data_IF_508931860233
#
_entry.id   IF_508931860233
#
_cell.length_a   1.000
_cell.length_b   1.000
_cell.length_c   1.000
_cell.angle_alpha   90.00
_cell.angle_beta   90.00
_cell.angle_gamma   90.00
#
_symmetry.space_group_name_H-M   'P 1'
#
loop_
_entity.id
_entity.type
_entity.pdbx_description
1 polymer ?
2 non-polymer ?
3 water ?
#
# COMPACT_ATOMS: atom_id res chain seq x y z
N UNK A 1 13.24 -1.91 -7.26
CA UNK A 1 14.14 -1.30 -6.22
C UNK A 1 14.05 -2.03 -4.87
N UNK A 2 12.83 -2.24 -4.35
CA UNK A 2 12.65 -3.01 -3.10
C UNK A 2 12.22 -4.44 -3.40
N UNK A 3 12.76 -5.40 -2.64
CA UNK A 3 12.34 -6.80 -2.81
C UNK A 3 10.86 -7.03 -2.51
N UNK A 4 10.30 -8.06 -3.12
CA UNK A 4 8.89 -8.40 -2.95
C UNK A 4 8.61 -8.87 -1.53
N UNK A 5 9.60 -9.58 -0.97
CA UNK A 5 9.56 -10.14 0.36
C UNK A 5 10.89 -9.93 1.07
N UNK A 6 10.84 -9.72 2.38
CA UNK A 6 12.03 -9.86 3.22
C UNK A 6 11.68 -10.59 4.51
N UNK A 7 12.68 -11.27 5.08
CA UNK A 7 12.54 -11.99 6.33
C UNK A 7 13.91 -11.98 6.99
N UNK A 8 14.10 -10.99 7.86
CA UNK A 8 15.35 -10.85 8.60
C UNK A 8 15.73 -12.11 9.41
N UNK A 9 14.78 -12.99 9.73
CA UNK A 9 15.11 -14.21 10.51
C UNK A 9 16.08 -15.06 9.72
N UNK A 10 15.86 -15.14 8.39
CA UNK A 10 16.69 -15.92 7.48
C UNK A 10 18.10 -15.33 7.25
N UNK A 11 18.30 -14.05 7.61
CA UNK A 11 19.62 -13.40 7.65
C UNK A 11 20.39 -13.54 8.98
N UNK A 12 19.87 -14.34 9.93
CA UNK A 12 20.53 -14.54 11.23
C UNK A 12 20.51 -13.32 12.14
N UNK A 13 19.51 -12.46 11.95
CA UNK A 13 19.43 -11.15 12.58
C UNK A 13 18.32 -11.10 13.64
N UNK A 14 17.67 -12.23 13.90
CA UNK A 14 16.58 -12.30 14.85
C UNK A 14 16.80 -13.43 15.85
N UNK A 15 16.77 -13.05 17.13
CA UNK A 15 16.88 -13.98 18.23
C UNK A 15 15.55 -14.73 18.43
N UNK A 16 15.60 -15.76 19.26
CA UNK A 16 14.40 -16.54 19.55
C UNK A 16 13.33 -15.61 20.16
N UNK A 17 12.09 -16.05 20.00
CA UNK A 17 10.97 -15.34 20.57
C UNK A 17 11.06 -15.40 22.08
N UNK A 18 10.78 -14.27 22.73
CA UNK A 18 10.80 -14.19 24.20
C UNK A 18 9.37 -14.19 24.74
N UNK A 19 9.26 -14.27 26.06
CA UNK A 19 7.97 -14.33 26.75
C UNK A 19 7.95 -13.30 27.86
N UNK A 20 7.21 -12.21 27.67
CA UNK A 20 7.13 -11.13 28.66
C UNK A 20 6.31 -11.48 29.89
N UNK A 21 5.47 -12.51 29.80
CA UNK A 21 4.64 -12.91 30.94
C UNK A 21 3.66 -11.81 31.32
N UNK A 22 3.42 -11.64 32.62
CA UNK A 22 2.50 -10.62 33.13
C UNK A 22 3.13 -9.23 33.32
N UNK A 23 4.35 -9.02 32.85
CA UNK A 23 4.98 -7.69 32.91
C UNK A 23 4.76 -7.02 31.54
N UNK A 24 4.23 -5.80 31.57
CA UNK A 24 3.97 -5.03 30.33
C UNK A 24 5.22 -4.35 29.78
N UNK A 25 6.17 -5.18 29.35
CA UNK A 25 7.48 -4.74 28.85
C UNK A 25 7.62 -5.01 27.36
N UNK A 26 6.51 -5.04 26.64
CA UNK A 26 6.57 -5.30 25.20
C UNK A 26 7.46 -4.23 24.54
N UNK A 27 7.32 -2.99 25.00
CA UNK A 27 8.22 -1.91 24.57
C UNK A 27 9.71 -2.27 24.70
N UNK A 28 10.08 -2.91 25.80
CA UNK A 28 11.48 -3.30 26.02
C UNK A 28 11.92 -4.41 25.10
N UNK A 29 11.02 -5.38 24.90
CA UNK A 29 11.32 -6.49 23.99
C UNK A 29 11.41 -6.03 22.52
N UNK A 30 10.55 -5.11 22.14
CA UNK A 30 10.57 -4.54 20.79
C UNK A 30 11.86 -3.76 20.54
N UNK A 31 12.32 -3.03 21.55
CA UNK A 31 13.51 -2.21 21.44
C UNK A 31 14.73 -3.09 21.29
N UNK A 32 14.91 -4.03 22.22
CA UNK A 32 16.08 -4.91 22.12
C UNK A 32 16.05 -5.73 20.82
N UNK A 33 14.87 -6.21 20.42
CA UNK A 33 14.72 -6.90 19.13
C UNK A 33 15.33 -6.14 17.96
N UNK A 34 15.00 -4.86 17.86
CA UNK A 34 15.48 -4.01 16.78
C UNK A 34 16.99 -3.81 16.89
N UNK A 35 17.50 -3.61 18.10
CA UNK A 35 18.93 -3.43 18.31
C UNK A 35 19.72 -4.71 18.11
N UNK A 36 19.13 -5.85 18.43
CA UNK A 36 19.75 -7.15 18.18
C UNK A 36 20.12 -7.33 16.72
N UNK A 37 19.22 -6.92 15.83
CA UNK A 37 19.46 -7.04 14.40
C UNK A 37 20.62 -6.14 13.97
N UNK A 38 20.66 -4.91 14.46
CA UNK A 38 21.78 -4.01 14.13
C UNK A 38 23.10 -4.53 14.67
N UNK A 39 23.10 -5.15 15.86
CA UNK A 39 24.30 -5.73 16.41
C UNK A 39 24.86 -6.83 15.50
N UNK A 40 23.98 -7.72 15.04
CA UNK A 40 24.39 -8.76 14.09
C UNK A 40 24.88 -8.16 12.77
N UNK A 41 24.12 -7.22 12.22
CA UNK A 41 24.50 -6.58 10.97
C UNK A 41 25.89 -5.97 11.04
N UNK A 42 26.23 -5.40 12.19
CA UNK A 42 27.46 -4.65 12.33
C UNK A 42 28.60 -5.48 12.91
N UNK A 43 28.32 -6.55 13.66
CA UNK A 43 29.41 -7.37 14.23
C UNK A 43 29.41 -8.83 13.83
N UNK A 44 28.42 -9.30 13.10
CA UNK A 44 28.26 -10.73 12.82
C UNK A 44 27.81 -11.60 13.99
N UNK A 45 27.59 -11.03 15.19
CA UNK A 45 27.19 -11.83 16.34
C UNK A 45 25.73 -11.56 16.72
N UNK A 46 24.96 -12.64 16.86
CA UNK A 46 23.56 -12.56 17.26
C UNK A 46 23.47 -12.86 18.74
N UNK A 47 23.16 -11.86 19.56
CA UNK A 47 23.02 -12.03 21.00
C UNK A 47 21.76 -11.35 21.49
N UNK A 48 20.96 -12.07 22.26
CA UNK A 48 19.78 -11.47 22.88
C UNK A 48 20.25 -10.39 23.85
N UNK A 49 19.64 -9.20 23.73
CA UNK A 49 19.97 -8.06 24.59
C UNK A 49 18.98 -7.98 25.75
N UNK A 50 19.40 -7.33 26.84
CA UNK A 50 18.65 -7.41 28.09
C UNK A 50 17.43 -6.48 28.11
N UNK A 51 16.25 -7.04 27.87
CA UNK A 51 15.00 -6.33 28.10
C UNK A 51 14.83 -5.89 29.55
N UNK A 52 15.29 -6.72 30.49
CA UNK A 52 15.24 -6.34 31.91
C UNK A 52 16.01 -5.04 32.23
N UNK A 53 17.19 -4.91 31.63
CA UNK A 53 18.00 -3.69 31.70
C UNK A 53 17.17 -2.45 31.38
N UNK A 54 16.37 -2.51 30.31
CA UNK A 54 15.49 -1.41 29.94
C UNK A 54 14.39 -1.18 30.98
N UNK A 55 13.79 -2.28 31.45
CA UNK A 55 12.72 -2.19 32.41
C UNK A 55 13.19 -1.50 33.71
N UNK A 56 14.40 -1.81 34.14
CA UNK A 56 14.90 -1.33 35.44
C UNK A 56 15.54 0.04 35.34
N UNK A 57 16.12 0.34 34.19
CA UNK A 57 16.98 1.53 34.04
C UNK A 57 16.43 2.63 33.14
N UNK A 58 15.70 2.28 32.09
CA UNK A 58 15.03 3.29 31.25
C UNK A 58 13.67 3.57 31.86
N UNK A 59 13.67 4.35 32.93
CA UNK A 59 12.48 4.51 33.77
C UNK A 59 11.90 5.94 33.60
N UNK A 60 11.56 6.59 34.69
CA UNK A 60 10.75 7.82 34.64
C UNK A 60 11.44 9.03 33.97
N UNK A 61 12.77 9.03 33.87
CA UNK A 61 13.48 10.07 33.12
C UNK A 61 13.24 9.94 31.62
N UNK A 62 12.81 8.75 31.20
CA UNK A 62 12.56 8.43 29.81
C UNK A 62 11.07 8.30 29.47
N UNK A 63 10.21 8.71 30.42
CA UNK A 63 8.78 8.55 30.25
C UNK A 63 8.25 7.13 30.34
N UNK A 64 9.08 6.20 30.83
CA UNK A 64 8.75 4.79 30.84
C UNK A 64 8.35 4.39 32.25
N UNK A 65 7.63 3.28 32.34
CA UNK A 65 7.08 2.80 33.60
C UNK A 65 7.24 1.29 33.75
N UNK A 66 8.35 0.75 33.25
CA UNK A 66 8.71 -0.63 33.45
C UNK A 66 7.61 -1.58 33.04
N UNK A 67 7.16 -2.41 33.96
CA UNK A 67 6.09 -3.37 33.71
C UNK A 67 4.70 -2.75 33.51
N UNK A 68 4.58 -1.43 33.63
CA UNK A 68 3.35 -0.71 33.26
C UNK A 68 3.47 0.09 31.98
N UNK A 69 4.40 -0.30 31.10
CA UNK A 69 4.46 0.22 29.75
C UNK A 69 5.60 1.17 29.53
N UNK A 70 5.83 1.51 28.29
CA UNK A 70 6.94 2.36 27.91
C UNK A 70 7.02 2.57 26.41
N UNK A 71 8.11 3.20 25.97
CA UNK A 71 8.30 3.53 24.59
C UNK A 71 9.62 2.98 24.10
N UNK A 72 9.61 2.46 22.88
CA UNK A 72 10.84 1.99 22.25
C UNK A 72 11.83 3.12 21.99
N UNK A 73 11.33 4.29 21.58
CA UNK A 73 12.21 5.41 21.26
C UNK A 73 13.04 5.86 22.46
N UNK A 74 12.40 6.06 23.60
CA UNK A 74 13.10 6.50 24.80
C UNK A 74 13.93 5.37 25.41
N UNK A 75 13.55 4.12 25.14
CA UNK A 75 14.43 2.99 25.43
C UNK A 75 15.74 3.15 24.66
N UNK A 76 15.66 3.48 23.37
CA UNK A 76 16.86 3.68 22.57
C UNK A 76 17.66 4.86 23.09
N UNK A 77 16.98 5.93 23.47
CA UNK A 77 17.66 7.09 24.03
C UNK A 77 18.39 6.73 25.34
N UNK A 78 17.80 5.88 26.17
CA UNK A 78 18.53 5.38 27.34
C UNK A 78 19.82 4.65 26.94
N UNK A 79 19.76 3.77 25.94
CA UNK A 79 20.93 2.98 25.55
C UNK A 79 22.04 3.94 25.05
N UNK A 80 21.63 4.94 24.28
CA UNK A 80 22.49 6.02 23.81
C UNK A 80 23.14 6.75 24.97
N UNK A 81 22.32 7.22 25.90
CA UNK A 81 22.80 7.99 27.06
C UNK A 81 23.69 7.16 27.94
N UNK A 82 23.31 5.92 28.14
CA UNK A 82 24.01 4.99 29.03
C UNK A 82 25.31 4.47 28.46
N UNK A 83 25.49 4.67 27.15
CA UNK A 83 26.60 4.12 26.35
C UNK A 83 26.69 2.59 26.46
N UNK A 84 25.53 1.93 26.53
CA UNK A 84 25.47 0.47 26.47
C UNK A 84 24.21 -0.18 26.98
N UNK A 85 24.04 -1.44 26.60
CA UNK A 85 23.00 -2.29 27.17
C UNK A 85 23.64 -3.65 27.37
N UNK A 86 23.26 -4.30 28.48
CA UNK A 86 23.81 -5.61 28.83
C UNK A 86 23.17 -6.72 28.00
N UNK A 87 23.89 -7.81 27.85
CA UNK A 87 23.33 -9.01 27.25
C UNK A 87 22.20 -9.58 28.11
N UNK A 88 21.23 -10.21 27.47
CA UNK A 88 20.17 -10.92 28.20
C UNK A 88 20.73 -11.95 29.17
N UNK A 89 21.78 -12.66 28.74
CA UNK A 89 22.43 -13.70 29.57
C UNK A 89 22.92 -13.13 30.90
N UNK A 90 23.61 -11.99 30.82
CA UNK A 90 24.16 -11.34 32.02
C UNK A 90 23.13 -10.63 32.90
N UNK A 91 22.02 -10.20 32.31
CA UNK A 91 21.00 -9.40 33.00
C UNK A 91 19.63 -9.98 32.60
N UNK A 92 19.27 -11.13 33.19
CA UNK A 92 18.14 -11.91 32.69
C UNK A 92 16.75 -11.34 33.01
N UNK A 93 15.78 -11.78 32.24
CA UNK A 93 14.43 -11.26 32.34
C UNK A 93 13.66 -11.89 33.50
N UNK A 94 13.20 -11.04 34.41
CA UNK A 94 12.49 -11.47 35.62
C UNK A 94 11.01 -11.12 35.58
N UNK A 95 10.57 -10.37 34.56
CA UNK A 95 9.19 -9.91 34.45
C UNK A 95 8.70 -9.19 35.71
N UNK A 96 9.58 -8.36 36.26
CA UNK A 96 9.26 -7.52 37.41
C UNK A 96 10.07 -6.22 37.36
N UNK A 97 9.55 -5.20 38.02
CA UNK A 97 10.26 -3.95 38.22
C UNK A 97 11.36 -4.18 39.23
N UNK A 98 12.60 -3.89 38.86
CA UNK A 98 13.71 -3.99 39.80
C UNK A 98 14.55 -2.74 39.73
N UNK A 99 15.44 -2.62 40.71
CA UNK A 99 16.46 -1.60 40.77
C UNK A 99 17.40 -1.78 39.57
N UNK A 100 17.85 -0.66 39.02
CA UNK A 100 18.77 -0.70 37.89
C UNK A 100 20.06 -1.41 38.31
N UNK A 101 20.46 -2.39 37.51
CA UNK A 101 21.67 -3.16 37.79
C UNK A 101 22.58 -3.21 36.55
N UNK A 102 22.55 -2.17 35.73
CA UNK A 102 23.37 -2.15 34.53
C UNK A 102 24.82 -2.18 34.97
N UNK A 103 25.62 -2.95 34.24
CA UNK A 103 27.04 -3.03 34.50
C UNK A 103 27.76 -2.97 33.16
N UNK A 104 28.58 -1.94 32.98
CA UNK A 104 29.30 -1.74 31.72
C UNK A 104 30.19 -2.93 31.35
N UNK A 105 30.63 -3.66 32.37
CA UNK A 105 31.44 -4.87 32.18
C UNK A 105 30.74 -5.96 31.32
N UNK A 106 29.41 -5.96 31.27
CA UNK A 106 28.64 -6.93 30.48
C UNK A 106 27.89 -6.28 29.29
N UNK A 107 28.35 -5.09 28.85
CA UNK A 107 27.81 -4.41 27.69
C UNK A 107 27.96 -5.31 26.48
N UNK A 108 26.84 -5.63 25.84
CA UNK A 108 26.87 -6.42 24.58
C UNK A 108 26.55 -5.59 23.34
N UNK A 109 25.85 -4.47 23.50
CA UNK A 109 25.56 -3.59 22.38
C UNK A 109 25.66 -2.15 22.81
N UNK A 110 25.77 -1.30 21.80
CA UNK A 110 25.71 0.14 21.95
C UNK A 110 24.63 0.68 20.98
N UNK A 111 24.28 1.96 21.10
CA UNK A 111 23.36 2.61 20.17
C UNK A 111 23.81 4.06 20.01
N UNK A 112 23.91 4.53 18.77
CA UNK A 112 24.35 5.91 18.48
C UNK A 112 23.19 6.87 18.18
N UNK A 113 22.17 6.36 17.52
CA UNK A 113 21.01 7.17 17.14
C UNK A 113 19.81 6.26 16.96
N UNK A 114 18.62 6.86 16.89
CA UNK A 114 17.45 6.15 16.38
C UNK A 114 16.70 7.05 15.40
N UNK A 115 15.86 6.45 14.56
CA UNK A 115 15.04 7.17 13.60
C UNK A 115 13.59 6.80 13.85
N UNK A 116 12.72 7.81 13.95
CA UNK A 116 11.27 7.63 13.96
C UNK A 116 10.75 7.85 12.54
N UNK A 117 9.80 7.02 12.13
CA UNK A 117 9.26 7.11 10.79
C UNK A 117 7.92 7.86 10.79
N UNK A 118 7.56 8.50 9.66
CA UNK A 118 6.33 9.28 9.65
C UNK A 118 5.10 8.42 9.88
N UNK A 119 4.17 8.97 10.66
CA UNK A 119 2.90 8.33 11.02
C UNK A 119 2.19 7.78 9.80
N UNK A 120 1.80 6.51 9.87
CA UNK A 120 0.91 5.90 8.87
C UNK A 120 1.54 5.51 7.54
N UNK A 121 2.82 5.85 7.32
CA UNK A 121 3.43 5.69 6.03
C UNK A 121 4.01 4.29 5.87
N UNK A 122 3.17 3.38 5.39
CA UNK A 122 3.60 1.99 5.22
C UNK A 122 4.67 1.81 4.15
N UNK A 123 4.67 2.68 3.15
CA UNK A 123 5.71 2.69 2.11
C UNK A 123 7.09 3.00 2.69
N UNK A 124 7.10 3.95 3.61
CA UNK A 124 8.35 4.35 4.27
C UNK A 124 8.82 3.22 5.22
N UNK A 125 7.87 2.57 5.88
CA UNK A 125 8.18 1.45 6.76
C UNK A 125 8.74 0.31 5.92
N UNK A 126 8.10 0.04 4.78
CA UNK A 126 8.55 -0.99 3.85
C UNK A 126 10.01 -0.73 3.46
N UNK A 127 10.31 0.51 3.09
CA UNK A 127 11.66 0.88 2.69
C UNK A 127 12.68 0.61 3.82
N UNK A 128 12.33 1.03 5.03
CA UNK A 128 13.17 0.87 6.20
C UNK A 128 13.44 -0.61 6.54
N UNK A 129 12.38 -1.42 6.48
CA UNK A 129 12.49 -2.84 6.73
C UNK A 129 13.41 -3.49 5.70
N UNK A 130 13.30 -3.08 4.43
CA UNK A 130 14.16 -3.63 3.37
C UNK A 130 15.62 -3.18 3.50
N UNK A 131 15.83 -1.89 3.72
CA UNK A 131 17.17 -1.30 3.65
C UNK A 131 17.93 -1.11 4.96
N UNK A 132 17.23 -1.07 6.09
CA UNK A 132 17.84 -0.79 7.40
C UNK A 132 17.79 -1.97 8.35
N UNK A 133 16.66 -2.68 8.38
CA UNK A 133 16.53 -3.89 9.18
C UNK A 133 15.18 -3.90 9.88
N UNK A 134 15.03 -4.76 10.89
CA UNK A 134 13.79 -4.80 11.65
C UNK A 134 13.47 -3.46 12.33
N UNK A 135 12.19 -3.09 12.27
CA UNK A 135 11.70 -1.83 12.80
C UNK A 135 10.77 -2.08 13.98
N UNK A 136 11.01 -1.37 15.07
CA UNK A 136 10.18 -1.39 16.25
C UNK A 136 8.93 -0.60 15.99
N UNK A 137 7.77 -1.21 16.26
CA UNK A 137 6.49 -0.57 16.03
C UNK A 137 5.52 -0.82 17.15
N UNK A 138 4.47 0.01 17.13
CA UNK A 138 3.34 -0.15 18.01
C UNK A 138 2.19 -0.74 17.21
N UNK A 139 1.35 -1.53 17.88
CA UNK A 139 0.09 -1.98 17.32
C UNK A 139 -1.02 -1.93 18.37
N UNK A 140 -2.25 -1.88 17.87
CA UNK A 140 -3.45 -2.05 18.67
C UNK A 140 -3.72 -3.54 18.77
N UNK A 141 -3.36 -4.12 19.92
CA UNK A 141 -3.52 -5.53 20.20
C UNK A 141 -4.73 -5.85 21.11
N UNK A 142 -5.56 -4.87 21.44
CA UNK A 142 -6.66 -5.09 22.39
C UNK A 142 -7.90 -5.59 21.69
N UNK A 143 -7.75 -6.72 21.03
CA UNK A 143 -8.87 -7.42 20.38
C UNK A 143 -8.62 -8.88 20.56
N UNK A 144 -9.66 -9.64 20.96
CA UNK A 144 -9.46 -11.08 21.08
C UNK A 144 -8.90 -11.77 19.83
N UNK A 145 -9.32 -11.30 18.66
CA UNK A 145 -8.83 -11.83 17.41
C UNK A 145 -7.30 -11.74 17.31
N UNK A 146 -6.70 -10.69 17.85
CA UNK A 146 -5.24 -10.56 17.87
C UNK A 146 -4.57 -11.61 18.76
N UNK A 147 -4.95 -11.70 20.03
CA UNK A 147 -4.26 -12.63 20.93
C UNK A 147 -4.62 -14.11 20.70
N UNK A 148 -5.73 -14.38 20.03
CA UNK A 148 -6.13 -15.71 19.58
C UNK A 148 -5.64 -16.09 18.19
N UNK A 149 -5.05 -15.14 17.45
CA UNK A 149 -4.49 -15.38 16.12
C UNK A 149 -3.63 -16.65 16.09
N UNK A 150 -3.80 -17.45 15.04
CA UNK A 150 -3.02 -18.69 14.86
C UNK A 150 -2.13 -18.69 13.61
N UNK A 151 -2.68 -18.31 12.45
CA UNK A 151 -1.99 -18.34 11.16
C UNK A 151 -2.73 -17.53 10.08
N UNK A 152 -2.07 -17.33 8.95
CA UNK A 152 -2.58 -16.45 7.88
C UNK A 152 -2.28 -14.98 8.10
N UNK A 153 -2.99 -14.13 7.37
CA UNK A 153 -2.80 -12.69 7.46
C UNK A 153 -3.92 -12.11 8.33
N UNK A 154 -3.54 -11.63 9.49
CA UNK A 154 -4.47 -11.02 10.42
C UNK A 154 -5.05 -9.73 9.87
N UNK A 155 -6.36 -9.72 9.72
CA UNK A 155 -7.14 -8.52 9.49
C UNK A 155 -8.31 -8.47 10.49
N UNK A 156 -8.45 -7.34 11.18
CA UNK A 156 -9.47 -7.10 12.20
C UNK A 156 -10.21 -5.79 11.87
N UNK A 157 -11.46 -5.87 11.35
CA UNK A 157 -12.23 -4.68 11.01
C UNK A 157 -12.37 -3.65 12.13
N UNK A 158 -12.41 -4.05 13.39
CA UNK A 158 -12.50 -3.07 14.47
C UNK A 158 -11.13 -2.66 15.05
N UNK A 159 -10.02 -2.97 14.36
CA UNK A 159 -8.68 -2.49 14.76
C UNK A 159 -8.64 -0.97 14.55
N UNK A 160 -7.94 -0.27 15.44
CA UNK A 160 -7.76 1.18 15.32
C UNK A 160 -6.29 1.45 15.05
N UNK A 161 -5.97 2.71 14.81
CA UNK A 161 -4.60 3.13 14.59
C UNK A 161 -3.91 3.60 15.87
N UNK A 162 -4.59 3.49 17.02
CA UNK A 162 -4.07 3.91 18.34
C UNK A 162 -3.37 2.74 18.99
N UNK A 163 -2.05 2.82 19.07
CA UNK A 163 -1.24 1.67 19.43
C UNK A 163 -1.23 1.45 20.95
N UNK A 164 -1.03 0.21 21.36
CA UNK A 164 -0.95 -0.10 22.79
C UNK A 164 -0.09 -1.31 23.15
N UNK A 165 0.61 -1.90 22.16
CA UNK A 165 1.47 -3.06 22.38
C UNK A 165 2.67 -2.95 21.44
N UNK A 166 3.87 -3.08 22.01
CA UNK A 166 5.11 -2.99 21.26
C UNK A 166 5.45 -4.33 20.62
N UNK A 167 5.80 -4.30 19.33
CA UNK A 167 6.25 -5.49 18.58
C UNK A 167 7.39 -5.09 17.64
N UNK A 168 7.88 -6.03 16.83
CA UNK A 168 9.04 -5.80 15.98
C UNK A 168 8.69 -6.33 14.60
N UNK A 169 8.77 -5.47 13.58
CA UNK A 169 8.59 -5.93 12.21
C UNK A 169 9.90 -6.50 11.73
N UNK A 170 9.91 -7.80 11.38
CA UNK A 170 11.15 -8.44 10.92
C UNK A 170 11.11 -8.74 9.45
N UNK A 171 10.01 -8.35 8.81
CA UNK A 171 9.91 -8.50 7.37
C UNK A 171 8.56 -8.17 6.85
N UNK A 172 8.35 -8.55 5.60
CA UNK A 172 7.06 -8.41 4.93
C UNK A 172 6.99 -9.35 3.76
N UNK A 173 5.78 -9.55 3.28
CA UNK A 173 5.55 -10.34 2.08
C UNK A 173 4.10 -10.35 1.71
N UNK A 174 3.71 -11.39 0.99
CA UNK A 174 2.30 -11.63 0.73
C UNK A 174 2.00 -13.12 0.77
N UNK A 175 0.76 -13.42 1.12
CA UNK A 175 0.28 -14.79 1.22
C UNK A 175 -0.98 -14.86 0.38
N UNK A 176 -0.85 -15.37 -0.84
CA UNK A 176 -1.96 -15.46 -1.81
C UNK A 176 -2.66 -14.12 -2.00
N UNK A 177 -1.89 -13.11 -2.39
CA UNK A 177 -2.44 -11.79 -2.68
C UNK A 177 -2.71 -10.86 -1.51
N UNK A 178 -2.71 -11.36 -0.27
CA UNK A 178 -2.82 -10.48 0.88
C UNK A 178 -1.42 -10.12 1.37
N UNK A 179 -1.10 -8.83 1.27
CA UNK A 179 0.18 -8.33 1.73
C UNK A 179 0.20 -8.31 3.26
N UNK A 180 1.37 -8.57 3.84
CA UNK A 180 1.54 -8.57 5.28
C UNK A 180 2.86 -7.99 5.80
N UNK A 181 2.83 -7.58 7.05
CA UNK A 181 3.99 -7.31 7.86
C UNK A 181 4.27 -8.56 8.68
N UNK A 182 5.54 -9.00 8.68
CA UNK A 182 5.99 -10.12 9.49
C UNK A 182 6.43 -9.61 10.86
N UNK A 183 5.69 -9.98 11.89
CA UNK A 183 5.82 -9.38 13.19
C UNK A 183 6.20 -10.36 14.29
N UNK A 184 7.33 -10.07 14.93
CA UNK A 184 7.79 -10.80 16.10
C UNK A 184 7.14 -10.20 17.35
N UNK A 185 6.46 -11.06 18.11
CA UNK A 185 5.83 -10.66 19.37
C UNK A 185 6.72 -11.13 20.51
N UNK A 186 6.32 -10.76 21.71
CA UNK A 186 6.99 -11.23 22.92
C UNK A 186 5.99 -11.95 23.85
N UNK A 187 5.08 -12.73 23.24
CA UNK A 187 4.16 -13.59 23.99
C UNK A 187 4.53 -15.07 23.93
N UNK A 188 5.83 -15.36 23.74
CA UNK A 188 6.34 -16.73 23.67
C UNK A 188 5.94 -17.44 22.40
N UNK A 189 6.37 -18.71 22.28
CA UNK A 189 6.17 -19.48 21.05
C UNK A 189 4.74 -19.96 20.82
N UNK A 190 3.92 -20.05 21.87
CA UNK A 190 2.54 -20.48 21.72
C UNK A 190 1.58 -19.39 21.26
N UNK A 191 2.06 -18.15 21.13
CA UNK A 191 1.29 -17.13 20.40
C UNK A 191 1.47 -17.28 18.88
N UNK A 192 0.36 -17.33 18.16
CA UNK A 192 0.40 -17.27 16.68
C UNK A 192 1.21 -18.38 16.01
N UNK A 193 2.02 -17.99 15.04
CA UNK A 193 2.89 -18.91 14.30
C UNK A 193 4.26 -18.90 14.93
N UNK A 194 4.45 -19.81 15.89
CA UNK A 194 5.69 -19.90 16.66
C UNK A 194 6.17 -18.56 17.22
N UNK A 195 5.22 -17.71 17.62
CA UNK A 195 5.51 -16.42 18.25
C UNK A 195 5.40 -15.21 17.37
N UNK A 196 5.07 -15.42 16.10
CA UNK A 196 4.96 -14.37 15.11
C UNK A 196 3.53 -14.26 14.62
N UNK A 197 3.24 -13.08 14.07
CA UNK A 197 1.97 -12.79 13.44
C UNK A 197 2.19 -12.04 12.13
N UNK A 198 1.45 -12.46 11.11
CA UNK A 198 1.45 -11.79 9.83
C UNK A 198 0.25 -10.86 9.82
N UNK A 199 0.53 -9.56 9.77
CA UNK A 199 -0.48 -8.52 9.93
C UNK A 199 -0.73 -7.80 8.62
N UNK A 200 -1.98 -7.48 8.33
CA UNK A 200 -2.34 -6.87 7.06
C UNK A 200 -1.48 -5.62 6.77
N UNK A 201 -0.95 -5.57 5.56
CA UNK A 201 -0.09 -4.50 5.10
C UNK A 201 -0.77 -3.77 3.94
N UNK A 202 -0.54 -2.46 3.87
CA UNK A 202 -1.15 -1.54 2.91
C UNK A 202 -2.67 -1.61 2.91
N UNK A 203 -3.25 -1.68 4.11
CA UNK A 203 -4.69 -1.61 4.27
C UNK A 203 -5.04 -0.51 5.26
N UNK A 204 -4.54 0.70 4.99
CA UNK A 204 -4.88 1.89 5.79
C UNK A 204 -4.26 1.95 7.17
N UNK A 205 -2.96 1.62 7.27
CA UNK A 205 -2.27 1.61 8.56
C UNK A 205 -3.06 0.74 9.55
N UNK A 206 -3.31 -0.51 9.13
CA UNK A 206 -4.15 -1.43 9.88
C UNK A 206 -3.54 -1.78 11.28
N UNK A 207 -4.35 -1.67 12.33
CA UNK A 207 -3.91 -1.76 13.73
C UNK A 207 -2.80 -0.78 14.15
N UNK A 208 -2.67 0.33 13.41
CA UNK A 208 -1.64 1.34 13.66
C UNK A 208 -0.20 0.82 13.57
N UNK A 209 0.01 -0.21 12.75
CA UNK A 209 1.32 -0.79 12.57
C UNK A 209 2.40 0.23 12.15
N UNK A 210 2.01 1.20 11.31
CA UNK A 210 2.91 2.27 10.93
C UNK A 210 2.65 3.58 11.65
N UNK A 211 1.92 3.58 12.77
CA UNK A 211 1.65 4.81 13.51
C UNK A 211 2.93 5.37 14.16
N UNK A 212 3.71 4.51 14.84
CA UNK A 212 4.94 4.95 15.52
C UNK A 212 6.10 3.98 15.35
N UNK A 213 6.65 3.90 14.13
CA UNK A 213 7.79 3.02 13.91
C UNK A 213 9.07 3.73 14.25
N UNK A 214 10.04 2.97 14.73
CA UNK A 214 11.38 3.48 14.96
C UNK A 214 12.44 2.36 14.91
N UNK A 215 13.68 2.72 14.59
CA UNK A 215 14.78 1.75 14.53
C UNK A 215 16.10 2.40 14.96
N UNK A 216 16.91 1.66 15.74
CA UNK A 216 18.20 2.17 16.19
C UNK A 216 19.29 1.86 15.18
N UNK A 217 20.40 2.56 15.31
CA UNK A 217 21.59 2.26 14.52
C UNK A 217 22.79 2.29 15.44
N UNK A 218 23.80 1.52 15.05
CA UNK A 218 25.05 1.43 15.78
C UNK A 218 26.15 2.08 14.95
N UNK A 219 27.00 2.86 15.61
CA UNK A 219 28.17 3.46 14.95
C UNK A 219 29.03 2.31 14.44
N UNK B 1 -9.78 -14.81 -1.23
CA UNK B 1 -11.02 -13.99 -1.37
C UNK B 1 -11.19 -13.42 -2.78
N UNK B 2 -10.16 -12.75 -3.32
CA UNK B 2 -10.16 -12.22 -4.69
C UNK B 2 -9.39 -13.14 -5.63
N UNK B 3 -9.81 -13.22 -6.91
CA UNK B 3 -9.05 -14.01 -7.88
C UNK B 3 -7.61 -13.51 -8.11
N UNK B 4 -6.75 -14.42 -8.53
CA UNK B 4 -5.34 -14.12 -8.77
C UNK B 4 -5.21 -13.19 -9.97
N UNK B 5 -6.09 -13.38 -10.95
CA UNK B 5 -6.09 -12.62 -12.19
C UNK B 5 -7.51 -12.24 -12.59
N UNK B 6 -7.65 -11.05 -13.17
CA UNK B 6 -8.88 -10.69 -13.87
C UNK B 6 -8.50 -10.02 -15.21
N UNK B 7 -9.40 -10.17 -16.19
CA UNK B 7 -9.23 -9.54 -17.50
C UNK B 7 -10.61 -9.32 -18.06
N UNK B 8 -11.14 -8.13 -17.80
CA UNK B 8 -12.46 -7.76 -18.30
C UNK B 8 -12.63 -7.87 -19.83
N UNK B 9 -11.53 -7.87 -20.60
CA UNK B 9 -11.64 -7.98 -22.06
C UNK B 9 -12.27 -9.33 -22.42
N UNK B 10 -11.88 -10.37 -21.69
CA UNK B 10 -12.39 -11.74 -21.88
C UNK B 10 -13.84 -11.94 -21.45
N UNK B 11 -14.39 -11.00 -20.67
CA UNK B 11 -15.84 -10.92 -20.36
C UNK B 11 -16.70 -10.12 -21.35
N UNK B 12 -16.12 -9.67 -22.47
CA UNK B 12 -16.87 -8.90 -23.48
C UNK B 12 -17.26 -7.49 -23.03
N UNK B 13 -16.49 -6.94 -22.09
CA UNK B 13 -16.79 -5.70 -21.39
C UNK B 13 -15.87 -4.57 -21.82
N UNK B 14 -15.00 -4.81 -22.81
CA UNK B 14 -14.05 -3.80 -23.27
C UNK B 14 -14.11 -3.64 -24.77
N UNK B 15 -14.33 -2.41 -25.21
CA UNK B 15 -14.34 -2.06 -26.64
C UNK B 15 -12.89 -1.98 -27.17
N UNK B 16 -12.79 -1.89 -28.48
CA UNK B 16 -11.52 -1.72 -29.19
C UNK B 16 -10.73 -0.55 -28.59
N UNK B 17 -9.42 -0.63 -28.67
CA UNK B 17 -8.58 0.48 -28.28
C UNK B 17 -8.85 1.64 -29.24
N UNK B 18 -8.95 2.84 -28.69
CA UNK B 18 -9.16 4.06 -29.48
C UNK B 18 -7.84 4.83 -29.59
N UNK B 19 -7.88 5.90 -30.40
CA UNK B 19 -6.71 6.71 -30.68
C UNK B 19 -7.09 8.18 -30.50
N UNK B 20 -6.62 8.79 -29.42
CA UNK B 20 -6.97 10.21 -29.13
C UNK B 20 -6.25 11.19 -30.02
N UNK B 21 -5.16 10.77 -30.67
CA UNK B 21 -4.39 11.68 -31.51
C UNK B 21 -3.76 12.80 -30.71
N UNK B 22 -3.70 13.98 -31.32
CA UNK B 22 -3.15 15.18 -30.67
C UNK B 22 -4.15 15.95 -29.78
N UNK B 23 -5.32 15.38 -29.50
CA UNK B 23 -6.26 15.99 -28.58
C UNK B 23 -6.08 15.32 -27.22
N UNK B 24 -5.85 16.13 -26.18
CA UNK B 24 -5.62 15.62 -24.81
C UNK B 24 -6.92 15.24 -24.11
N UNK B 25 -7.58 14.21 -24.65
CA UNK B 25 -8.89 13.74 -24.18
C UNK B 25 -8.77 12.35 -23.54
N UNK B 26 -7.60 12.02 -23.01
CA UNK B 26 -7.42 10.72 -22.38
C UNK B 26 -8.45 10.56 -21.25
N UNK B 27 -8.67 11.64 -20.50
CA UNK B 27 -9.74 11.67 -19.52
C UNK B 27 -11.10 11.23 -20.06
N UNK B 28 -11.44 11.66 -21.26
CA UNK B 28 -12.72 11.30 -21.88
C UNK B 28 -12.76 9.85 -22.28
N UNK B 29 -11.64 9.36 -22.83
CA UNK B 29 -11.54 7.96 -23.23
C UNK B 29 -11.56 7.02 -22.02
N UNK B 30 -10.90 7.42 -20.94
CA UNK B 30 -10.89 6.65 -19.70
C UNK B 30 -12.31 6.56 -19.09
N UNK B 31 -13.03 7.67 -19.15
CA UNK B 31 -14.37 7.73 -18.59
C UNK B 31 -15.32 6.85 -19.37
N UNK B 32 -15.38 7.03 -20.68
CA UNK B 32 -16.26 6.19 -21.48
C UNK B 32 -15.89 4.71 -21.38
N UNK B 33 -14.59 4.40 -21.38
CA UNK B 33 -14.11 3.03 -21.18
C UNK B 33 -14.73 2.34 -19.96
N UNK B 34 -14.71 3.04 -18.84
CA UNK B 34 -15.26 2.52 -17.60
C UNK B 34 -16.77 2.34 -17.69
N UNK B 35 -17.45 3.32 -18.29
CA UNK B 35 -18.91 3.23 -18.46
C UNK B 35 -19.33 2.20 -19.49
N UNK B 36 -18.52 1.98 -20.50
CA UNK B 36 -18.76 0.91 -21.49
C UNK B 36 -18.90 -0.46 -20.82
N UNK B 37 -18.03 -0.73 -19.86
CA UNK B 37 -18.07 -1.99 -19.14
C UNK B 37 -19.34 -2.14 -18.32
N UNK B 38 -19.73 -1.08 -17.62
CA UNK B 38 -20.99 -1.10 -16.85
C UNK B 38 -22.20 -1.28 -17.76
N UNK B 39 -22.18 -0.66 -18.93
CA UNK B 39 -23.27 -0.81 -19.88
C UNK B 39 -23.43 -2.27 -20.32
N UNK B 40 -22.33 -2.93 -20.65
CA UNK B 40 -22.34 -4.35 -20.97
C UNK B 40 -22.83 -5.21 -19.80
N UNK B 41 -22.26 -4.96 -18.62
CA UNK B 41 -22.65 -5.71 -17.43
C UNK B 41 -24.13 -5.62 -17.16
N UNK B 42 -24.73 -4.47 -17.43
CA UNK B 42 -26.11 -4.23 -17.07
C UNK B 42 -27.08 -4.48 -18.23
N UNK B 43 -26.63 -4.39 -19.49
CA UNK B 43 -27.54 -4.60 -20.63
C UNK B 43 -27.16 -5.72 -21.60
N UNK B 44 -26.00 -6.35 -21.41
CA UNK B 44 -25.48 -7.29 -22.38
C UNK B 44 -24.94 -6.71 -23.69
N UNK B 45 -25.00 -5.39 -23.88
CA UNK B 45 -24.54 -4.78 -25.14
C UNK B 45 -23.23 -4.03 -24.94
N UNK B 46 -22.24 -4.35 -25.79
CA UNK B 46 -20.96 -3.65 -25.78
C UNK B 46 -20.97 -2.61 -26.88
N UNK B 47 -21.01 -1.34 -26.52
CA UNK B 47 -21.03 -0.25 -27.50
C UNK B 47 -20.05 0.84 -27.05
N UNK B 48 -19.20 1.27 -27.97
CA UNK B 48 -18.29 2.36 -27.69
C UNK B 48 -19.12 3.62 -27.46
N UNK B 49 -18.82 4.32 -26.36
CA UNK B 49 -19.52 5.55 -25.99
C UNK B 49 -18.73 6.77 -26.47
N UNK B 50 -19.42 7.89 -26.63
CA UNK B 50 -18.85 9.04 -27.33
C UNK B 50 -17.92 9.86 -26.43
N UNK B 51 -16.60 9.66 -26.61
CA UNK B 51 -15.62 10.52 -25.99
C UNK B 51 -15.75 11.98 -26.45
N UNK B 52 -16.11 12.18 -27.71
CA UNK B 52 -16.34 13.54 -28.22
C UNK B 52 -17.44 14.30 -27.46
N UNK B 53 -18.53 13.60 -27.16
CA UNK B 53 -19.63 14.09 -26.31
C UNK B 53 -19.08 14.72 -25.02
N UNK B 54 -18.17 14.02 -24.35
CA UNK B 54 -17.55 14.53 -23.15
C UNK B 54 -16.67 15.75 -23.42
N UNK B 55 -15.89 15.69 -24.49
CA UNK B 55 -14.99 16.78 -24.85
C UNK B 55 -15.78 18.08 -25.09
N UNK B 56 -16.93 17.98 -25.74
CA UNK B 56 -17.69 19.15 -26.15
C UNK B 56 -18.62 19.66 -25.07
N UNK B 57 -19.13 18.75 -24.24
CA UNK B 57 -20.20 19.07 -23.31
C UNK B 57 -19.82 19.05 -21.82
N UNK B 58 -18.91 18.17 -21.42
CA UNK B 58 -18.40 18.20 -20.04
C UNK B 58 -17.23 19.18 -20.00
N UNK B 59 -17.55 20.46 -19.96
CA UNK B 59 -16.57 21.52 -20.18
C UNK B 59 -16.32 22.29 -18.87
N UNK B 60 -16.27 23.62 -18.93
CA UNK B 60 -15.80 24.44 -17.80
C UNK B 60 -16.66 24.38 -16.52
N UNK B 61 -17.93 23.98 -16.64
CA UNK B 61 -18.78 23.78 -15.47
C UNK B 61 -18.34 22.55 -14.67
N UNK B 62 -17.59 21.67 -15.33
CA UNK B 62 -17.10 20.43 -14.75
C UNK B 62 -15.60 20.46 -14.49
N UNK B 63 -14.99 21.63 -14.58
CA UNK B 63 -13.54 21.77 -14.44
C UNK B 63 -12.69 21.20 -15.57
N UNK B 64 -13.33 20.90 -16.70
CA UNK B 64 -12.66 20.21 -17.81
C UNK B 64 -12.34 21.23 -18.88
N UNK B 65 -11.36 20.89 -19.72
CA UNK B 65 -10.92 21.75 -20.80
C UNK B 65 -10.73 21.01 -22.13
N UNK B 66 -11.60 20.04 -22.40
CA UNK B 66 -11.64 19.39 -23.71
C UNK B 66 -10.30 18.79 -24.09
N UNK B 67 -9.78 19.21 -25.24
CA UNK B 67 -8.48 18.73 -25.72
C UNK B 67 -7.28 19.24 -24.93
N UNK B 68 -7.51 20.09 -23.92
CA UNK B 68 -6.45 20.48 -22.98
C UNK B 68 -6.60 19.86 -21.61
N UNK B 69 -7.27 18.71 -21.53
CA UNK B 69 -7.27 17.89 -20.32
C UNK B 69 -8.58 17.95 -19.59
N UNK B 70 -8.72 17.08 -18.60
CA UNK B 70 -9.96 16.97 -17.84
C UNK B 70 -9.90 15.86 -16.82
N UNK B 71 -11.04 15.59 -16.20
CA UNK B 71 -11.15 14.60 -15.14
C UNK B 71 -12.23 13.60 -15.48
N UNK B 72 -11.95 12.33 -15.20
CA UNK B 72 -12.95 11.29 -15.37
C UNK B 72 -14.12 11.45 -14.41
N UNK B 73 -13.85 11.88 -13.18
CA UNK B 73 -14.93 12.01 -12.19
C UNK B 73 -16.01 13.02 -12.62
N UNK B 74 -15.57 14.20 -13.05
CA UNK B 74 -16.52 15.24 -13.47
C UNK B 74 -17.12 14.92 -14.85
N UNK B 75 -16.42 14.11 -15.64
CA UNK B 75 -17.02 13.53 -16.83
C UNK B 75 -18.23 12.69 -16.43
N UNK B 76 -18.07 11.84 -15.41
CA UNK B 76 -19.17 11.01 -14.94
C UNK B 76 -20.30 11.87 -14.40
N UNK B 77 -19.94 12.94 -13.67
CA UNK B 77 -20.95 13.84 -13.15
C UNK B 77 -21.75 14.52 -14.29
N UNK B 78 -21.08 14.86 -15.39
CA UNK B 78 -21.81 15.34 -16.56
C UNK B 78 -22.81 14.32 -17.09
N UNK B 79 -22.41 13.06 -17.21
CA UNK B 79 -23.30 12.03 -17.77
C UNK B 79 -24.54 11.88 -16.87
N UNK B 80 -24.29 11.90 -15.55
CA UNK B 80 -25.33 11.89 -14.53
C UNK B 80 -26.29 13.07 -14.70
N UNK B 81 -25.72 14.27 -14.75
CA UNK B 81 -26.52 15.50 -14.86
C UNK B 81 -27.29 15.56 -16.16
N UNK B 82 -26.64 15.13 -17.23
CA UNK B 82 -27.18 15.18 -18.58
C UNK B 82 -28.25 14.12 -18.85
N UNK B 83 -28.32 13.13 -17.95
CA UNK B 83 -29.14 11.93 -18.09
C UNK B 83 -28.87 11.19 -19.41
N UNK B 84 -27.60 11.16 -19.82
CA UNK B 84 -27.17 10.33 -20.94
C UNK B 84 -25.87 10.70 -21.59
N UNK B 85 -25.34 9.74 -22.36
CA UNK B 85 -24.20 9.99 -23.23
C UNK B 85 -24.49 9.26 -24.53
N UNK B 86 -24.11 9.89 -25.64
CA UNK B 86 -24.35 9.33 -26.97
C UNK B 86 -23.35 8.23 -27.30
N UNK B 87 -23.74 7.34 -28.19
CA UNK B 87 -22.83 6.34 -28.71
C UNK B 87 -21.71 7.02 -29.53
N UNK B 88 -20.54 6.40 -29.55
CA UNK B 88 -19.43 6.86 -30.40
C UNK B 88 -19.86 6.95 -31.88
N UNK B 89 -20.63 5.96 -32.33
CA UNK B 89 -21.08 5.90 -33.73
C UNK B 89 -21.90 7.15 -34.10
N UNK B 90 -22.82 7.53 -33.24
CA UNK B 90 -23.68 8.69 -33.47
C UNK B 90 -23.00 10.05 -33.28
N UNK B 91 -21.96 10.09 -32.44
CA UNK B 91 -21.29 11.34 -32.06
C UNK B 91 -19.76 11.06 -32.11
N UNK B 92 -19.22 11.02 -33.34
CA UNK B 92 -17.88 10.48 -33.55
C UNK B 92 -16.73 11.37 -33.08
N UNK B 93 -15.60 10.73 -32.86
CA UNK B 93 -14.44 11.41 -32.32
C UNK B 93 -13.68 12.16 -33.41
N UNK B 94 -13.54 13.47 -33.19
CA UNK B 94 -12.91 14.37 -34.15
C UNK B 94 -11.54 14.88 -33.67
N UNK B 95 -11.18 14.54 -32.42
CA UNK B 95 -9.94 15.02 -31.82
C UNK B 95 -9.81 16.54 -31.89
N UNK B 96 -10.92 17.24 -31.64
CA UNK B 96 -10.96 18.70 -31.60
C UNK B 96 -12.08 19.18 -30.66
N UNK B 97 -11.92 20.38 -30.15
CA UNK B 97 -12.94 21.05 -29.35
C UNK B 97 -14.07 21.48 -30.26
N UNK B 98 -15.29 21.04 -29.96
CA UNK B 98 -16.47 21.49 -30.71
C UNK B 98 -17.56 21.92 -29.76
N UNK B 99 -18.58 22.55 -30.33
CA UNK B 99 -19.79 22.92 -29.62
C UNK B 99 -20.51 21.65 -29.18
N UNK B 100 -21.13 21.70 -28.02
CA UNK B 100 -21.88 20.56 -27.52
C UNK B 100 -23.00 20.20 -28.46
N UNK B 101 -23.06 18.93 -28.87
CA UNK B 101 -24.07 18.46 -29.81
C UNK B 101 -24.75 17.20 -29.30
N UNK B 102 -24.88 17.08 -27.99
CA UNK B 102 -25.52 15.90 -27.42
C UNK B 102 -26.97 15.86 -27.91
N UNK B 103 -27.44 14.67 -28.22
CA UNK B 103 -28.80 14.46 -28.67
C UNK B 103 -29.35 13.26 -27.91
N UNK B 104 -30.37 13.49 -27.10
CA UNK B 104 -30.97 12.42 -26.29
C UNK B 104 -31.47 11.24 -27.13
N UNK B 105 -31.84 11.53 -28.38
CA UNK B 105 -32.30 10.51 -29.31
C UNK B 105 -31.25 9.40 -29.58
N UNK B 106 -29.95 9.71 -29.40
CA UNK B 106 -28.88 8.73 -29.60
C UNK B 106 -28.16 8.32 -28.29
N UNK B 107 -28.83 8.51 -27.15
CA UNK B 107 -28.33 8.09 -25.86
C UNK B 107 -28.11 6.59 -25.91
N UNK B 108 -26.87 6.16 -25.64
CA UNK B 108 -26.54 4.73 -25.55
C UNK B 108 -26.28 4.25 -24.11
N UNK B 109 -25.93 5.15 -23.22
CA UNK B 109 -25.73 4.81 -21.82
C UNK B 109 -26.24 5.90 -20.92
N UNK B 110 -26.40 5.54 -19.67
CA UNK B 110 -26.74 6.47 -18.60
C UNK B 110 -25.73 6.24 -17.45
N UNK B 111 -25.74 7.11 -16.43
CA UNK B 111 -24.91 6.94 -15.24
C UNK B 111 -25.66 7.48 -14.04
N UNK B 112 -25.71 6.75 -12.93
CA UNK B 112 -26.43 7.18 -11.72
C UNK B 112 -25.51 7.71 -10.64
N UNK B 113 -24.31 7.15 -10.52
CA UNK B 113 -23.33 7.57 -9.53
C UNK B 113 -21.95 7.21 -9.99
N UNK B 114 -20.93 7.75 -9.32
CA UNK B 114 -19.57 7.23 -9.44
C UNK B 114 -18.94 7.12 -8.07
N UNK B 115 -17.87 6.33 -7.96
CA UNK B 115 -17.13 6.15 -6.72
C UNK B 115 -15.69 6.49 -6.98
N UNK B 116 -15.12 7.32 -6.10
CA UNK B 116 -13.68 7.60 -6.08
C UNK B 116 -13.05 6.72 -5.00
N UNK B 117 -11.88 6.16 -5.31
CA UNK B 117 -11.23 5.24 -4.40
C UNK B 117 -10.13 5.98 -3.62
N UNK B 118 -9.83 5.52 -2.40
CA UNK B 118 -8.85 6.22 -1.59
C UNK B 118 -7.47 6.23 -2.24
N UNK B 119 -6.79 7.37 -2.10
CA UNK B 119 -5.47 7.62 -2.69
C UNK B 119 -4.50 6.50 -2.33
N UNK B 120 -3.83 5.95 -3.35
CA UNK B 120 -2.74 5.01 -3.14
C UNK B 120 -3.09 3.59 -2.73
N UNK B 121 -4.38 3.31 -2.50
CA UNK B 121 -4.78 2.02 -1.94
C UNK B 121 -4.97 1.00 -3.06
N UNK B 122 -3.89 0.31 -3.40
CA UNK B 122 -3.92 -0.69 -4.45
C UNK B 122 -4.79 -1.90 -4.13
N UNK B 123 -4.92 -2.21 -2.83
CA UNK B 123 -5.83 -3.28 -2.39
C UNK B 123 -7.29 -2.95 -2.69
N UNK B 124 -7.65 -1.68 -2.49
CA UNK B 124 -9.00 -1.23 -2.75
C UNK B 124 -9.25 -1.19 -4.25
N UNK B 125 -8.24 -0.79 -5.01
CA UNK B 125 -8.34 -0.79 -6.48
C UNK B 125 -8.51 -2.22 -6.97
N UNK B 126 -7.71 -3.12 -6.41
CA UNK B 126 -7.80 -4.55 -6.74
C UNK B 126 -9.21 -5.06 -6.52
N UNK B 127 -9.78 -4.74 -5.36
CA UNK B 127 -11.12 -5.18 -5.00
C UNK B 127 -12.16 -4.67 -6.03
N UNK B 128 -12.07 -3.39 -6.35
CA UNK B 128 -12.97 -2.75 -7.28
C UNK B 128 -12.88 -3.35 -8.69
N UNK B 129 -11.67 -3.58 -9.16
CA UNK B 129 -11.45 -4.19 -10.46
C UNK B 129 -12.04 -5.60 -10.49
N UNK B 130 -11.87 -6.37 -9.41
CA UNK B 130 -12.42 -7.72 -9.35
C UNK B 130 -13.94 -7.74 -9.26
N UNK B 131 -14.51 -6.92 -8.37
CA UNK B 131 -15.94 -7.00 -8.03
C UNK B 131 -16.88 -6.02 -8.74
N UNK B 132 -16.35 -4.91 -9.28
CA UNK B 132 -17.20 -3.87 -9.89
C UNK B 132 -16.96 -3.75 -11.39
N UNK B 133 -15.70 -3.81 -11.82
CA UNK B 133 -15.38 -3.77 -13.23
C UNK B 133 -14.17 -2.89 -13.47
N UNK B 134 -13.94 -2.51 -14.74
CA UNK B 134 -12.83 -1.63 -15.06
C UNK B 134 -12.92 -0.28 -14.33
N UNK B 135 -11.78 0.19 -13.85
CA UNK B 135 -11.66 1.41 -13.07
C UNK B 135 -10.86 2.45 -13.84
N UNK B 136 -11.41 3.66 -13.92
CA UNK B 136 -10.74 4.80 -14.50
C UNK B 136 -9.68 5.31 -13.56
N UNK B 137 -8.46 5.47 -14.05
CA UNK B 137 -7.34 5.93 -13.24
C UNK B 137 -6.49 6.94 -13.96
N UNK B 138 -5.69 7.63 -13.16
CA UNK B 138 -4.67 8.52 -13.65
C UNK B 138 -3.32 7.83 -13.52
N UNK B 139 -2.41 8.15 -14.44
CA UNK B 139 -1.02 7.77 -14.32
C UNK B 139 -0.10 8.89 -14.73
N UNK B 140 1.14 8.83 -14.24
CA UNK B 140 2.23 9.68 -14.68
C UNK B 140 2.85 9.01 -15.92
N UNK B 141 2.51 9.54 -17.09
CA UNK B 141 2.98 9.03 -18.36
C UNK B 141 4.11 9.86 -18.99
N UNK B 142 4.63 10.86 -18.28
CA UNK B 142 5.61 11.78 -18.89
C UNK B 142 7.02 11.25 -18.73
N UNK B 143 7.25 10.07 -19.27
CA UNK B 143 8.58 9.45 -19.30
C UNK B 143 8.68 8.73 -20.61
N UNK B 144 9.82 8.88 -21.31
CA UNK B 144 9.99 8.11 -22.54
C UNK B 144 9.77 6.61 -22.40
N UNK B 145 10.19 6.04 -21.28
CA UNK B 145 10.01 4.62 -21.03
C UNK B 145 8.52 4.23 -21.11
N UNK B 146 7.62 5.10 -20.66
CA UNK B 146 6.18 4.83 -20.76
C UNK B 146 5.70 4.79 -22.22
N UNK B 147 5.93 5.87 -22.98
CA UNK B 147 5.37 5.90 -24.34
C UNK B 147 6.09 4.98 -25.33
N UNK B 148 7.31 4.57 -25.01
CA UNK B 148 8.06 3.58 -25.79
C UNK B 148 7.89 2.14 -25.32
N UNK B 149 7.18 1.93 -24.19
CA UNK B 149 6.85 0.58 -23.70
C UNK B 149 6.34 -0.34 -24.79
N UNK B 150 6.82 -1.59 -24.81
CA UNK B 150 6.34 -2.61 -25.76
C UNK B 150 5.67 -3.82 -25.13
N UNK B 151 6.29 -4.38 -24.09
CA UNK B 151 5.80 -5.60 -23.43
C UNK B 151 6.49 -5.82 -22.06
N UNK B 152 5.98 -6.79 -21.30
CA UNK B 152 6.38 -7.02 -19.94
C UNK B 152 5.68 -6.13 -18.92
N UNK B 153 6.21 -6.08 -17.72
CA UNK B 153 5.66 -5.27 -16.64
C UNK B 153 6.47 -3.99 -16.54
N UNK B 154 5.85 -2.89 -16.90
CA UNK B 154 6.48 -1.59 -16.84
C UNK B 154 6.76 -1.19 -15.38
N UNK B 155 8.04 -1.00 -15.11
CA UNK B 155 8.52 -0.34 -13.92
C UNK B 155 9.52 0.76 -14.31
N UNK B 156 9.29 1.98 -13.82
CA UNK B 156 10.09 3.17 -14.10
C UNK B 156 10.51 3.82 -12.76
N UNK B 157 11.79 3.66 -12.37
CA UNK B 157 12.26 4.26 -11.10
C UNK B 157 12.00 5.76 -10.95
N UNK B 158 12.01 6.54 -12.03
CA UNK B 158 11.69 7.95 -11.89
C UNK B 158 10.20 8.31 -12.06
N UNK B 159 9.30 7.31 -12.05
CA UNK B 159 7.86 7.57 -12.08
C UNK B 159 7.46 8.22 -10.74
N UNK B 160 6.52 9.15 -10.78
CA UNK B 160 5.99 9.79 -9.59
C UNK B 160 4.55 9.35 -9.41
N UNK B 161 3.95 9.77 -8.29
CA UNK B 161 2.56 9.49 -8.01
C UNK B 161 1.63 10.60 -8.47
N UNK B 162 2.17 11.64 -9.14
CA UNK B 162 1.41 12.80 -9.64
C UNK B 162 0.93 12.52 -11.04
N UNK B 163 -0.37 12.30 -11.20
CA UNK B 163 -0.90 11.78 -12.44
C UNK B 163 -1.05 12.87 -13.50
N UNK B 164 -0.98 12.48 -14.76
CA UNK B 164 -1.15 13.44 -15.85
C UNK B 164 -1.72 12.86 -17.15
N UNK B 165 -2.11 11.59 -17.14
CA UNK B 165 -2.69 10.92 -18.30
C UNK B 165 -3.77 9.93 -17.81
N UNK B 166 -4.94 10.03 -18.41
CA UNK B 166 -6.07 9.15 -18.05
C UNK B 166 -6.00 7.84 -18.78
N UNK B 167 -6.19 6.74 -18.06
CA UNK B 167 -6.23 5.38 -18.63
C UNK B 167 -7.32 4.56 -17.92
N UNK B 168 -7.45 3.28 -18.26
CA UNK B 168 -8.52 2.43 -17.73
C UNK B 168 -7.92 1.12 -17.31
N UNK B 169 -8.07 0.74 -16.05
CA UNK B 169 -7.60 -0.55 -15.58
C UNK B 169 -8.66 -1.58 -15.92
N UNK B 170 -8.32 -2.56 -16.75
CA UNK B 170 -9.29 -3.58 -17.18
C UNK B 170 -8.99 -4.91 -16.55
N UNK B 171 -7.96 -4.98 -15.73
CA UNK B 171 -7.65 -6.19 -15.01
C UNK B 171 -6.36 -6.10 -14.24
N UNK B 172 -5.90 -7.27 -13.80
CA UNK B 172 -4.62 -7.41 -13.12
C UNK B 172 -4.16 -8.86 -13.19
N UNK B 173 -2.88 -9.05 -12.89
CA UNK B 173 -2.33 -10.39 -12.83
C UNK B 173 -0.87 -10.34 -12.44
N UNK B 174 -0.16 -11.40 -12.83
CA UNK B 174 1.29 -11.38 -12.70
C UNK B 174 1.92 -12.07 -13.89
N UNK B 175 3.13 -11.67 -14.20
CA UNK B 175 3.89 -12.18 -15.33
C UNK B 175 5.23 -12.60 -14.78
N UNK B 176 5.38 -13.90 -14.53
CA UNK B 176 6.59 -14.48 -13.93
C UNK B 176 7.00 -13.76 -12.64
N UNK B 177 6.08 -13.74 -11.69
CA UNK B 177 6.36 -13.17 -10.38
C UNK B 177 6.18 -11.66 -10.22
N UNK B 178 6.15 -10.92 -11.33
CA UNK B 178 5.93 -9.48 -11.25
C UNK B 178 4.43 -9.17 -11.41
N UNK B 179 3.84 -8.64 -10.35
CA UNK B 179 2.43 -8.30 -10.35
C UNK B 179 2.20 -7.04 -11.19
N UNK B 180 1.06 -7.01 -11.88
CA UNK B 180 0.71 -5.87 -12.73
C UNK B 180 -0.79 -5.47 -12.72
N UNK B 181 -1.02 -4.23 -13.12
CA UNK B 181 -2.30 -3.73 -13.51
C UNK B 181 -2.37 -3.80 -15.04
N UNK B 182 -3.48 -4.33 -15.55
CA UNK B 182 -3.73 -4.40 -16.99
C UNK B 182 -4.45 -3.13 -17.44
N UNK B 183 -3.78 -2.33 -18.24
CA UNK B 183 -4.21 -0.99 -18.54
C UNK B 183 -4.46 -0.74 -20.03
N UNK B 184 -5.70 -0.34 -20.32
CA UNK B 184 -6.11 0.10 -21.63
C UNK B 184 -5.78 1.58 -21.79
N UNK B 185 -5.02 1.91 -22.83
CA UNK B 185 -4.67 3.28 -23.15
C UNK B 185 -5.56 3.74 -24.32
N UNK B 186 -5.41 5.01 -24.67
CA UNK B 186 -6.08 5.55 -25.84
C UNK B 186 -5.06 6.16 -26.83
N UNK B 187 -3.91 5.47 -26.97
CA UNK B 187 -2.90 5.83 -27.95
C UNK B 187 -2.86 4.89 -29.15
N UNK B 188 -4.01 4.26 -29.46
CA UNK B 188 -4.13 3.35 -30.58
C UNK B 188 -3.38 2.05 -30.35
N UNK B 189 -3.39 1.20 -31.37
CA UNK B 189 -2.88 -0.18 -31.26
C UNK B 189 -1.37 -0.27 -31.30
N UNK B 190 -0.68 0.72 -31.86
CA UNK B 190 0.79 0.70 -31.88
C UNK B 190 1.46 1.16 -30.59
N UNK B 191 0.67 1.58 -29.60
CA UNK B 191 1.21 1.72 -28.25
C UNK B 191 1.26 0.36 -27.53
N UNK B 192 2.41 0.00 -26.99
CA UNK B 192 2.54 -1.17 -26.13
C UNK B 192 2.13 -2.50 -26.75
N UNK B 193 1.35 -3.27 -25.99
CA UNK B 193 0.84 -4.55 -26.44
C UNK B 193 -0.55 -4.36 -26.98
N UNK B 194 -0.62 -4.11 -28.28
CA UNK B 194 -1.88 -3.82 -28.98
C UNK B 194 -2.75 -2.76 -28.28
N UNK B 195 -2.09 -1.75 -27.70
CA UNK B 195 -2.78 -0.62 -27.06
C UNK B 195 -2.85 -0.68 -25.55
N UNK B 196 -2.32 -1.74 -24.95
CA UNK B 196 -2.35 -1.95 -23.52
C UNK B 196 -0.95 -1.93 -22.96
N UNK B 197 -0.90 -1.69 -21.64
CA UNK B 197 0.33 -1.71 -20.88
C UNK B 197 0.09 -2.41 -19.54
N UNK B 198 1.03 -3.27 -19.20
CA UNK B 198 1.03 -3.94 -17.91
C UNK B 198 1.95 -3.15 -17.00
N UNK B 199 1.36 -2.56 -15.97
CA UNK B 199 2.05 -1.61 -15.09
C UNK B 199 2.26 -2.22 -13.73
N UNK B 200 3.42 -1.95 -13.13
CA UNK B 200 3.78 -2.55 -11.85
C UNK B 200 2.68 -2.34 -10.81
N UNK B 201 2.31 -3.43 -10.15
CA UNK B 201 1.28 -3.44 -9.13
C UNK B 201 1.94 -3.82 -7.80
N UNK B 202 1.43 -3.23 -6.72
CA UNK B 202 1.96 -3.36 -5.37
C UNK B 202 3.43 -3.00 -5.27
N UNK B 203 3.82 -1.93 -5.95
CA UNK B 203 5.15 -1.36 -5.81
C UNK B 203 5.05 0.11 -5.48
N UNK B 204 4.31 0.42 -4.41
CA UNK B 204 4.22 1.78 -3.86
C UNK B 204 3.41 2.76 -4.70
N UNK B 205 2.23 2.33 -5.16
CA UNK B 205 1.39 3.20 -6.00
C UNK B 205 2.23 3.71 -7.20
N UNK B 206 2.83 2.77 -7.92
CA UNK B 206 3.78 3.11 -8.98
C UNK B 206 3.14 3.90 -10.15
N UNK B 207 3.77 5.00 -10.55
CA UNK B 207 3.20 5.98 -11.53
C UNK B 207 1.83 6.58 -11.11
N UNK B 208 1.53 6.55 -9.80
CA UNK B 208 0.26 7.03 -9.28
C UNK B 208 -0.97 6.33 -9.83
N UNK B 209 -0.82 5.06 -10.20
CA UNK B 209 -1.92 4.26 -10.73
C UNK B 209 -3.16 4.23 -9.81
N UNK B 210 -2.92 4.18 -8.51
CA UNK B 210 -4.00 4.25 -7.52
C UNK B 210 -4.15 5.59 -6.86
N UNK B 211 -3.60 6.66 -7.43
CA UNK B 211 -3.72 8.00 -6.83
C UNK B 211 -5.15 8.53 -6.91
N UNK B 212 -5.76 8.43 -8.10
CA UNK B 212 -7.14 8.90 -8.29
C UNK B 212 -7.97 7.95 -9.15
N UNK B 213 -8.32 6.78 -8.60
CA UNK B 213 -9.19 5.86 -9.31
C UNK B 213 -10.64 6.22 -9.09
N UNK B 214 -11.46 5.96 -10.11
CA UNK B 214 -12.90 6.10 -10.00
C UNK B 214 -13.65 5.19 -10.99
N UNK B 215 -14.90 4.85 -10.69
CA UNK B 215 -15.71 4.01 -11.57
C UNK B 215 -17.19 4.38 -11.48
N UNK B 216 -17.90 4.42 -12.63
CA UNK B 216 -19.31 4.76 -12.65
C UNK B 216 -20.17 3.53 -12.44
N UNK B 217 -21.43 3.74 -12.09
CA UNK B 217 -22.40 2.66 -11.99
C UNK B 217 -23.69 3.11 -12.64
N UNK B 218 -24.43 2.13 -13.13
CA UNK B 218 -25.69 2.36 -13.80
C UNK B 218 -26.81 1.80 -12.94
N UNK B 219 -27.89 2.57 -12.82
CA UNK B 219 -29.11 2.17 -12.09
C UNK B 219 -29.61 0.75 -12.42
X LIG C 1 3.59 5.02 21.49
X LIG C 1 4.16 0.79 22.19
X LIG C 1 2.81 4.36 22.44
X LIG C 1 1.64 3.41 25.22
X LIG C 1 2.88 3.55 26.08
X LIG C 1 1.64 3.51 28.20
X LIG C 1 2.99 2.99 22.69
X LIG C 1 1.83 3.69 29.68
X LIG C 1 2.46 5.00 30.02
X LIG C 1 3.83 5.12 29.39
X LIG C 1 3.93 4.29 28.13
X LIG C 1 3.95 2.26 21.96
X LIG C 1 3.40 6.49 21.23
X LIG C 1 2.18 7.24 21.24
X LIG C 1 2.57 8.51 20.93
X LIG C 1 4.71 2.95 21.00
X LIG C 1 1.65 9.67 20.81
X LIG C 1 0.21 9.24 20.84
X LIG C 1 0.73 6.93 21.47
X LIG C 1 4.54 4.29 20.77
X LIG C 1 4.81 9.61 20.41
X LIG C 1 5.34 10.33 21.63
X LIG C 1 6.46 9.51 22.28
X LIG C 1 6.81 11.46 23.91
X LIG C 1 7.84 12.03 24.91
X LIG C 1 8.61 10.94 25.63
X LIG C 1 7.69 9.75 25.88
X LIG C 1 7.18 9.14 24.58
X LIG C 1 9.30 11.44 26.89
X LIG C 1 8.58 11.81 28.08
X LIG C 1 9.25 12.27 29.21
X LIG C 1 10.62 12.36 29.19
X LIG C 1 11.34 12.01 28.07
X LIG C 1 10.69 11.55 26.93
X LIG C 1 6.45 11.68 29.22
X LIG C 1 4.90 0.21 21.21
X LIG C 1 4.80 0.52 23.38
X LIG C 1 2.95 0.10 22.23
X LIG C 1 2.67 4.22 27.38
X LIG C 1 3.92 8.50 20.76
X LIG C 1 4.46 7.26 20.94
X LIG C 1 -0.08 8.12 21.75
X LIG C 1 7.18 10.10 23.45
X LIG C 1 4.21 10.47 22.51
X LIG C 1 7.21 11.69 27.99
X LIG C 1 1.95 2.17 23.94
X LIG D 1 -6.57 13.95 -11.54
X LIG D 1 -6.21 12.05 -15.38
X LIG D 1 -5.82 14.56 -12.55
X LIG D 1 -4.84 16.57 -14.87
X LIG D 1 -6.21 17.11 -15.31
X LIG D 1 -5.21 19.39 -15.34
X LIG D 1 -5.69 13.96 -13.80
X LIG D 1 -5.17 20.73 -16.05
X LIG D 1 -6.38 20.97 -16.93
X LIG D 1 -7.67 20.52 -16.24
X LIG D 1 -7.57 19.09 -15.71
X LIG D 1 -6.32 12.73 -14.04
X LIG D 1 -6.70 14.60 -10.17
X LIG D 1 -5.71 15.31 -9.43
X LIG D 1 -6.33 15.68 -8.28
X LIG D 1 -7.06 12.14 -13.03
X LIG D 1 -5.69 16.45 -7.17
X LIG D 1 -4.19 16.63 -7.41
X LIG D 1 -4.27 15.69 -9.66
X LIG D 1 -7.18 12.74 -11.79
X LIG D 1 -8.67 15.34 -7.32
X LIG D 1 -9.51 16.58 -7.51
X LIG D 1 -10.47 16.41 -8.66
X LIG D 1 -11.26 18.86 -8.27
X LIG D 1 -12.57 19.67 -8.38
X LIG D 1 -13.29 19.44 -9.72
X LIG D 1 -12.27 19.07 -10.79
X LIG D 1 -11.53 17.75 -10.45
X LIG D 1 -14.23 20.57 -10.13
X LIG D 1 -13.76 21.88 -10.50
X LIG D 1 -14.67 22.88 -10.87
X LIG D 1 -16.02 22.60 -10.89
X LIG D 1 -16.49 21.34 -10.53
X LIG D 1 -15.60 20.34 -10.17
X LIG D 1 -11.85 23.16 -11.25
X LIG D 1 -6.82 10.86 -15.41
X LIG D 1 -6.79 12.75 -16.37
X LIG D 1 -4.91 11.88 -15.73
X LIG D 1 -6.23 18.49 -15.90
X LIG D 1 -7.60 15.19 -8.33
X LIG D 1 -7.87 14.53 -9.49
X LIG D 1 -3.81 16.79 -8.82
X LIG D 1 -11.39 17.54 -8.97
X LIG D 1 -8.60 17.66 -7.80
X LIG D 1 -12.43 22.06 -10.45
X LIG D 1 -4.70 14.78 -15.11
#
# INVERSE_FOLDING_TARGET
ILPDSVDWREKGCVTEVKYQGSCGASWAFSAVGALEAQLKLKTGKLVSLSAQNLVDCSTEKYGNKGCNGGFMTTAFQYIIDNKGIDSDASYPYKAMDQKCQYDSKYRAATCSKYTELPYGREDVLKEAVANKGPVSVGVDARHPSFFLYRSGVYYEPSCTQNVNHGVLVVGYGDLNGKEYWLVKNSWGHNFGEEGYIRMARNKGNHCGIASFPSYPEILQGGG
ILPDSVDWREKGCVTEVKYQGSCGASWAFSAVGALEAQLKLKTGKLVSLSAQNLVDCSTEKYGNKGCNGGFMTTAFQYIIDNKGIDSDASYPYKAMDQKCQYDSKYRAATCSKYTELPYGREDVLKEAVANKGPVSVGVDARHPSFFLYRSGVYYEPSCTQNVNHGVLVVGYGDLNGKEYWLVKNSWGHNFGEEGYIRMARNKGNHCGIASFPSYPEILQGGG
B8V C1 C13 C2 C23 C25 C29 C3 C30 C31 C32 C33 C4 C40 C42 C43 C5 C51 C52 C54 C6 C60 C62 C66 C70 C71 C72 C73 C74 C81 C83 C84 C85 C86 C87 C96 F17 F19 F21 N29 N44 N45 N53 N68 O64 O94 S23
B8V C1 C13 C2 C23 C25 C29 C3 C30 C31 C32 C33 C4 C40 C42 C43 C5 C51 C52 C54 C6 C60 C62 C66 C70 C71 C72 C73 C74 C81 C83 C84 C85 C86 C87 C96 F17 F19 F21 N29 N44 N45 N53 N68 O64 O94 S23
#
